data_IF_043953772507
#
_entry.id   IF_043953772507
#
_cell.length_a   1.000
_cell.length_b   1.000
_cell.length_c   1.000
_cell.angle_alpha   90.00
_cell.angle_beta   90.00
_cell.angle_gamma   90.00
#
_symmetry.space_group_name_H-M   'P 1'
#
loop_
_entity.id
_entity.type
_entity.pdbx_description
1 polymer ?
#
# COMPACT_ATOMS: atom_id res chain seq x y z
N UNK A 1 -24.28 -5.61 -12.73
CA UNK A 1 -24.25 -4.71 -10.94
C UNK A 1 -22.89 -5.35 -10.57
N UNK A 2 -21.90 -4.87 -10.16
CA UNK A 2 -20.54 -5.32 -9.72
C UNK A 2 -21.09 -6.16 -8.35
N UNK A 3 -20.66 -6.96 -8.08
CA UNK A 3 -20.98 -8.04 -6.92
C UNK A 3 -20.29 -7.35 -6.02
N UNK A 4 -21.38 -6.96 -4.88
CA UNK A 4 -20.72 -6.45 -3.78
C UNK A 4 -19.82 -7.24 -2.81
N UNK A 5 -18.59 -6.68 -2.77
CA UNK A 5 -17.36 -7.25 -1.96
C UNK A 5 -17.66 -7.92 -0.91
N UNK A 6 -17.34 -9.21 -1.13
CA UNK A 6 -17.76 -10.11 0.20
C UNK A 6 -17.23 -9.48 1.32
N UNK A 7 -17.70 -9.87 2.78
CA UNK A 7 -17.17 -9.22 4.32
C UNK A 7 -15.53 -9.72 4.18
N UNK A 8 -15.38 -10.80 3.63
CA UNK A 8 -13.98 -11.58 4.39
C UNK A 8 -13.01 -10.43 2.99
N UNK A 9 -13.57 -10.32 2.05
CA UNK A 9 -12.43 -9.60 0.87
C UNK A 9 -12.35 -8.08 1.39
N UNK A 10 -13.09 -7.66 2.18
CA UNK A 10 -13.01 -6.73 2.56
C UNK A 10 -12.29 -6.02 4.01
N UNK A 11 -12.30 -7.12 4.34
CA UNK A 11 -11.00 -7.64 5.93
C UNK A 11 -9.89 -7.54 4.88
N UNK A 12 -9.81 -8.84 4.52
CA UNK A 12 -8.49 -9.35 3.51
C UNK A 12 -7.83 -7.70 2.93
N UNK A 13 -8.52 -7.05 2.40
CA UNK A 13 -8.82 -5.89 1.06
C UNK A 13 -7.57 -5.35 2.58
N UNK A 14 -8.37 -4.94 3.43
CA UNK A 14 -7.46 -3.89 5.08
C UNK A 14 -6.03 -4.61 5.16
N UNK A 15 -6.26 -5.86 5.83
CA UNK A 15 -4.86 -6.76 6.01
C UNK A 15 -4.12 -6.27 5.16
N UNK A 16 -4.23 -6.33 3.94
CA UNK A 16 -3.31 -6.11 2.88
C UNK A 16 -2.11 -4.92 3.53
N UNK A 17 -2.46 -3.93 3.84
CA UNK A 17 -1.92 -2.71 4.08
C UNK A 17 -1.23 -3.32 6.09
N UNK A 18 -1.63 -3.54 6.39
CA UNK A 18 -1.44 -3.82 8.06
C UNK A 18 -0.10 -3.91 7.99
N UNK A 19 0.68 -4.39 7.26
CA UNK A 19 2.02 -4.44 7.68
C UNK A 19 2.93 -3.97 6.21
N UNK A 20 2.47 -3.17 5.84
CA UNK A 20 2.73 -2.69 4.86
C UNK A 20 2.83 -3.66 3.20
N UNK A 21 4.18 -4.01 3.07
CA UNK A 21 4.59 -4.79 2.41
C UNK A 21 4.75 -6.56 2.63
N UNK A 22 4.88 -6.60 3.85
CA UNK A 22 4.74 -7.90 4.70
C UNK A 22 3.63 -8.73 4.74
N UNK A 23 2.48 -7.82 5.07
CA UNK A 23 1.07 -8.61 4.82
C UNK A 23 0.29 -8.38 3.69
N UNK A 24 0.54 -7.08 2.36
CA UNK A 24 0.92 -7.74 0.95
C UNK A 24 1.56 -8.25 0.59
N UNK A 25 2.97 -8.64 0.45
CA UNK A 25 3.05 -10.03 -0.05
C UNK A 25 2.98 -11.17 0.09
N UNK A 26 2.27 -11.53 1.27
CA UNK A 26 1.78 -13.04 1.79
C UNK A 26 0.35 -12.85 1.45
N UNK A 27 -0.39 -11.91 0.47
CA UNK A 27 -1.79 -12.06 0.70
C UNK A 27 -1.44 -12.06 -0.98
N UNK A 28 -0.41 -11.58 -1.81
CA UNK A 28 -0.54 -11.87 -3.20
C UNK A 28 -0.09 -13.66 -3.38
N UNK A 29 0.43 -14.17 -2.73
CA UNK A 29 1.32 -15.56 -2.46
C UNK A 29 -0.45 -16.28 -2.26
N UNK A 30 -0.93 -15.98 -1.15
CA UNK A 30 -2.07 -17.12 -0.76
C UNK A 30 -3.36 -16.56 -1.71
N UNK A 31 -3.69 -15.60 -1.55
CA UNK A 31 -4.88 -15.03 -2.53
C UNK A 31 -4.60 -16.13 -4.07
N UNK A 32 -5.44 -16.04 -5.06
CA UNK A 32 -5.36 -16.48 -6.19
C UNK A 32 -6.54 -16.19 -7.07
N UNK A 33 -7.43 -16.17 -6.24
CA UNK A 33 -9.22 -16.25 -7.10
C UNK A 33 -9.91 -14.36 -7.21
N UNK A 34 -9.45 -13.59 -5.70
CA UNK A 34 -9.91 -12.60 -5.85
C UNK A 34 -9.16 -11.45 -6.60
N UNK A 35 -9.26 -10.57 -7.32
CA UNK A 35 -9.13 -9.41 -7.93
C UNK A 35 -8.71 -8.32 -6.79
N UNK A 36 -10.41 -8.15 -5.74
CA UNK A 36 -10.09 -7.27 -4.56
C UNK A 36 -9.27 -7.48 -3.77
N UNK A 37 -8.66 -8.05 -3.37
CA UNK A 37 -7.73 -8.58 -2.36
C UNK A 37 -6.12 -8.65 -2.93
N UNK A 38 -6.28 -9.33 -4.02
CA UNK A 38 -5.06 -9.00 -5.10
C UNK A 38 -4.55 -7.45 -5.61
N UNK A 39 -5.81 -6.89 -5.64
CA UNK A 39 -5.35 -4.89 -6.08
C UNK A 39 -4.62 -4.29 -4.96
N UNK A 40 -5.56 -5.05 -3.63
CA UNK A 40 -4.92 -3.84 -2.52
C UNK A 40 -3.94 -4.69 -1.80
N UNK A 41 -3.26 -5.39 -1.64
CA UNK A 41 -2.22 -6.89 -1.90
C UNK A 41 -1.15 -6.26 -2.72
N UNK A 42 -1.10 -6.23 -4.15
CA UNK A 42 -0.19 -5.63 -4.99
C UNK A 42 0.17 -3.60 -4.51
N UNK A 43 -1.13 -3.15 -4.29
CA UNK A 43 -0.94 -1.47 -3.73
C UNK A 43 -0.23 -1.49 -2.89
N UNK A 44 -0.50 -2.01 -2.02
CA UNK A 44 0.05 -2.28 -0.33
C UNK A 44 2.01 -2.83 -0.59
N UNK A 45 2.21 -3.80 -1.13
CA UNK A 45 3.20 -4.10 -1.09
C UNK A 45 4.15 -3.23 -2.57
N UNK A 46 3.49 -2.57 -3.20
CA UNK A 46 4.37 -1.41 -3.89
C UNK A 46 4.71 -0.04 -3.35
N UNK A 47 3.25 0.66 -2.50
CA UNK A 47 3.33 1.79 -1.41
C UNK A 47 4.72 1.37 -0.51
N UNK A 48 4.42 0.09 0.05
CA UNK A 48 5.44 0.30 0.89
C UNK A 48 7.28 0.02 1.07
N UNK A 49 7.23 -0.70 -0.17
CA UNK A 49 8.36 -0.93 -0.89
C UNK A 49 9.12 0.61 -1.51
N UNK A 50 8.31 1.27 -1.41
CA UNK A 50 8.76 3.24 -2.21
C UNK A 50 9.10 3.61 -0.94
N UNK A 51 7.37 3.97 -0.02
CA UNK A 51 8.21 4.29 1.29
C UNK A 51 9.43 3.59 1.92
N UNK A 52 9.44 2.17 1.77
CA UNK A 52 11.15 1.51 3.05
C UNK A 52 12.37 2.59 2.13
N UNK A 53 11.92 2.01 0.64
CA UNK A 53 13.67 3.00 -0.12
C UNK A 53 13.50 4.47 0.61
N UNK A 54 12.36 5.36 0.23
CA UNK A 54 12.48 6.47 0.46
C UNK A 54 13.40 6.78 1.70
N UNK A 55 13.17 5.92 3.18
CA UNK A 55 13.82 6.53 4.15
C UNK A 55 14.80 6.06 4.03
N UNK A 56 15.34 4.55 3.62
CA UNK A 56 16.75 4.11 3.05
C UNK A 56 17.70 5.42 2.72
N UNK A 57 17.17 5.65 1.52
CA UNK A 57 18.24 6.69 0.83
C UNK A 57 17.88 8.03 1.85
N UNK A 58 16.81 8.73 2.65
CA UNK A 58 17.02 9.70 3.13
C UNK A 58 18.20 9.35 4.77
N UNK A 59 18.56 7.96 4.88
CA UNK A 59 19.33 7.92 6.15
C UNK A 59 21.06 7.50 5.74
N UNK A 60 20.91 7.35 4.43
CA UNK A 60 22.46 7.64 3.82
C UNK A 60 23.42 8.62 3.26
N UNK A 61 22.36 9.87 3.15
CA UNK A 61 22.79 11.05 2.26
C UNK A 61 23.29 11.92 3.76
N UNK A 62 24.75 12.05 3.83
CA UNK A 62 24.90 12.91 4.65
C UNK A 62 24.61 14.49 5.22
N UNK A 63 24.12 15.11 3.67
CA UNK A 63 23.91 16.53 4.15
C UNK A 63 23.04 17.32 4.11
N UNK A 64 22.24 16.15 3.35
CA UNK A 64 20.20 16.03 4.24
C UNK A 64 20.12 15.67 5.32
N UNK A 65 21.16 15.22 6.52
CA UNK A 65 20.86 14.58 7.26
C UNK A 65 20.25 15.52 8.61
N UNK A 66 20.85 16.99 8.96
CA UNK A 66 19.96 17.18 10.07
C UNK A 66 18.67 17.90 9.95
N UNK A 67 18.72 18.57 8.34
CA UNK A 67 17.43 19.49 8.66
C UNK A 67 16.64 19.25 7.63
N UNK A 68 16.60 18.34 6.61
CA UNK A 68 16.00 17.30 6.60
C UNK A 68 14.88 15.92 7.47
N UNK A 69 15.92 15.35 8.46
CA UNK A 69 15.43 14.99 9.31
C UNK A 69 14.67 15.70 10.60
N UNK A 70 15.18 16.90 10.87
CA UNK A 70 13.97 17.73 11.57
C UNK A 70 12.42 18.09 11.52
N UNK A 71 12.87 18.35 9.93
CA UNK A 71 11.85 19.83 9.36
C UNK A 71 10.75 19.06 8.58
N UNK A 72 11.40 17.89 7.40
CA UNK A 72 10.48 16.95 6.68
C UNK A 72 9.66 15.73 7.05
N UNK A 73 10.59 14.91 8.15
CA UNK A 73 10.46 13.60 8.24
C UNK A 73 8.82 13.94 9.18
N UNK A 74 8.60 14.80 10.10
CA UNK A 74 7.68 14.61 10.86
C UNK A 74 6.07 14.30 10.13
N UNK A 75 5.95 15.67 9.20
CA UNK A 75 5.11 16.39 8.58
C UNK A 75 4.83 15.13 7.29
N UNK A 76 5.93 14.32 6.65
CA UNK A 76 6.02 13.25 5.62
C UNK A 76 5.89 12.06 6.20
N UNK A 77 6.12 11.54 7.78
CA UNK A 77 5.29 10.68 8.26
C UNK A 77 3.92 10.61 8.93
N UNK A 78 3.90 11.49 8.76
CA UNK A 78 1.78 12.08 9.26
C UNK A 78 1.32 11.62 7.74
N UNK A 79 1.38 12.28 6.81
CA UNK A 79 0.61 12.40 5.18
C UNK A 79 1.26 10.44 4.78
N UNK A 80 2.07 10.04 5.28
CA UNK A 80 2.29 8.50 5.42
C UNK A 80 1.35 7.97 6.24
N UNK A 81 1.08 8.23 7.63
CA UNK A 81 0.17 7.29 8.45
C UNK A 81 -1.03 7.80 7.95
N UNK A 82 -1.37 8.96 7.61
CA UNK A 82 -2.88 9.13 7.09
C UNK A 82 -3.54 8.85 6.04
N UNK A 83 -2.40 8.69 4.80
CA UNK A 83 -2.84 7.82 3.73
C UNK A 83 -2.75 6.60 4.39
N UNK A 84 -1.86 5.73 4.94
CA UNK A 84 -1.94 4.40 5.76
C UNK A 84 -3.27 3.67 5.99
N UNK A 85 -3.64 4.41 7.11
CA UNK A 85 -5.25 4.56 7.48
C UNK A 85 -6.02 4.96 6.39
N UNK A 86 -5.81 5.77 5.59
CA UNK A 86 -7.19 5.61 4.33
C UNK A 86 -7.31 4.52 3.53
N UNK A 87 -6.56 4.09 3.62
CA UNK A 87 -6.26 3.04 2.46
C UNK A 87 -6.48 1.99 3.26
N UNK A 88 -6.22 1.75 4.85
CA UNK A 88 -7.21 0.09 5.04
C UNK A 88 -8.39 0.55 5.50
N UNK A 89 -8.94 2.07 5.63
CA UNK A 89 -10.72 2.68 5.77
C UNK A 89 -11.55 2.21 4.47
N UNK A 90 -10.80 2.79 3.42
CA UNK A 90 -11.23 2.44 1.93
C UNK A 90 -11.38 0.45 1.66
N UNK A 91 -10.51 0.07 1.77
CA UNK A 91 -10.57 -1.19 1.71
C UNK A 91 -11.55 -1.85 2.73
N UNK A 92 -11.73 -1.37 3.92
CA UNK A 92 -12.64 -2.31 4.53
C UNK A 92 -13.93 -1.69 4.11
N UNK A 93 -13.97 -0.64 3.98
CA UNK A 93 -15.82 0.27 3.41
C UNK A 93 -15.49 -0.88 1.71
N UNK A 94 -15.08 -1.68 1.53
CA UNK A 94 -15.04 -2.47 -0.17
C UNK A 94 -14.89 -1.10 -1.45
N UNK A 95 -14.24 -0.02 -1.23
CA UNK A 95 -13.62 0.60 -2.12
C UNK A 95 -12.48 0.27 -2.33
N UNK A 96 -12.58 0.48 -3.97
CA UNK A 96 -11.11 -0.09 -4.22
C UNK A 96 -10.36 1.21 -4.72
N UNK A 97 -10.14 1.46 -4.13
CA UNK A 97 -9.74 3.08 -3.87
C UNK A 97 -8.33 2.72 -4.64
N UNK A 98 -7.64 3.11 -5.79
CA UNK A 98 -6.78 3.26 -6.82
C UNK A 98 -5.95 4.63 -6.43
N UNK A 99 -4.37 4.58 -5.84
CA UNK A 99 -3.57 5.57 -5.93
C UNK A 99 -3.39 6.12 -7.86
N UNK A 100 -3.16 6.66 -7.78
CA UNK A 100 -2.95 7.93 -9.39
C UNK A 100 -1.69 6.99 -10.09
N UNK A 101 -0.49 6.68 -8.96
CA UNK A 101 0.80 6.53 -9.69
C UNK A 101 0.98 4.92 -9.21
N UNK A 102 0.62 4.26 -7.65
CA UNK A 102 0.93 3.14 -7.47
C UNK A 102 -0.60 2.35 -7.81
N UNK A 103 -1.69 2.43 -8.15
CA UNK A 103 -2.38 1.72 -8.23
C UNK A 103 -2.51 1.64 -9.57
N UNK A 104 -1.88 2.24 -10.47
CA UNK A 104 -1.76 1.98 -11.94
C UNK A 104 -0.63 1.16 -12.05
N UNK A 105 0.53 1.39 -11.84
CA UNK A 105 1.18 0.25 -11.38
C UNK A 105 0.95 -1.34 -10.70
N UNK A 106 -0.04 -1.02 -9.82
CA UNK A 106 -0.28 -2.24 -9.40
C UNK A 106 -1.33 -3.46 -10.43
N UNK A 107 -2.51 -2.49 -11.15
CA UNK A 107 -3.12 -3.32 -11.87
C UNK A 107 -2.24 -3.99 -13.18
N UNK A 108 -1.29 -3.29 -13.56
CA UNK A 108 -0.05 -3.54 -14.48
C UNK A 108 0.53 -4.56 -14.58
N UNK A 109 0.95 -4.48 -12.89
CA UNK A 109 1.77 -6.15 -12.63
C UNK A 109 0.61 -6.98 -12.39
N UNK A 110 -0.57 -7.11 -11.56
CA UNK A 110 -1.01 -8.22 -11.56
C UNK A 110 -1.93 -8.11 -13.13
N UNK A 111 -1.95 -7.96 -14.10
CA UNK A 111 -2.24 -8.39 -15.53
C UNK A 111 -1.10 -9.04 -16.08
N UNK A 112 0.20 -9.18 -15.67
CA UNK A 112 1.89 -10.25 -15.98
C UNK A 112 1.26 -11.62 -15.10
N UNK A 113 0.84 -11.40 -13.86
CA UNK A 113 0.26 -12.76 -13.79
C UNK A 113 -0.92 -13.52 -13.38
N UNK A 114 -1.66 -13.02 -14.61
CA UNK A 114 -2.63 -13.75 -14.53
C UNK A 114 -2.42 -14.81 -15.81
#
# INVERSE_FOLDING_TARGET
>A
MAESVGADQKMKGALAYLLGPVTGILLLLTEKKSEYIRFHSMQSTLLGVAIFLFYIVLAIVPILGPVVAVILTPGVSLVVFILWILLMWKAYTGERYKLPYIGNIAEKQLEKFK
#
